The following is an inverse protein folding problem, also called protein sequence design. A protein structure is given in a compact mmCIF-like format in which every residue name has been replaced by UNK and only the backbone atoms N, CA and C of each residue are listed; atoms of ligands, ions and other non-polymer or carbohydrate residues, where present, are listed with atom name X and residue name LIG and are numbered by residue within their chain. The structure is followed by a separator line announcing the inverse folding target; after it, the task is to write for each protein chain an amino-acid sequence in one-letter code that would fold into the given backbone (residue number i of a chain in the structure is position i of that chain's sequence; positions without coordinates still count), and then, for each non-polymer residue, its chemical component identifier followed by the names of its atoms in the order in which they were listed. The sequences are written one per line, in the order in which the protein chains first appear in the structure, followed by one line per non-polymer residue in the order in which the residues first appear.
data_IF_296237078867
#
_entry.id   IF_296237078867
#
_cell.length_a   1.000
_cell.length_b   1.000
_cell.length_c   1.000
_cell.angle_alpha   90.00
_cell.angle_beta   90.00
_cell.angle_gamma   90.00
#
_symmetry.space_group_name_H-M   'P 1'
#
loop_
_entity.id
_entity.type
_entity.pdbx_description
1 polymer ?
#
# COMPACT_ATOMS: atom_id res chain seq x y z
N UNK A 1 3.48 2.86 23.35
CA UNK A 1 3.55 3.93 23.21
C UNK A 1 2.96 4.28 22.03
N UNK A 2 1.74 5.32 22.77
CA UNK A 2 1.15 6.25 22.01
C UNK A 2 1.85 7.22 21.56
N UNK A 3 2.26 7.01 20.12
CA UNK A 3 2.99 8.25 19.60
C UNK A 3 2.31 9.51 19.66
N UNK A 4 3.41 10.58 20.01
CA UNK A 4 2.79 11.82 20.46
C UNK A 4 3.03 12.99 19.22
N UNK A 5 1.56 12.75 18.30
CA UNK A 5 2.22 13.16 17.16
C UNK A 5 1.29 14.64 17.46
N UNK A 6 1.71 15.82 17.21
CA UNK A 6 1.26 16.93 17.01
C UNK A 6 -0.32 17.12 16.78
N UNK A 7 -0.99 17.90 17.15
CA UNK A 7 -2.68 17.63 16.68
C UNK A 7 -2.99 16.14 16.33
N UNK A 8 -2.64 15.41 17.07
CA UNK A 8 -3.25 14.14 17.28
C UNK A 8 -4.81 14.00 17.15
N UNK A 9 -5.73 13.69 16.52
CA UNK A 9 -7.22 13.68 16.80
C UNK A 9 -7.65 12.12 16.25
N UNK A 10 -8.49 11.43 17.23
CA UNK A 10 -9.26 10.37 16.62
C UNK A 10 -10.38 10.49 15.63
N UNK A 11 -10.92 9.99 14.48
CA UNK A 11 -11.39 10.13 13.91
C UNK A 11 -12.79 10.08 14.41
N UNK A 12 -14.25 10.63 14.18
CA UNK A 12 -15.26 9.77 14.34
C UNK A 12 -16.24 8.94 12.98
N UNK A 13 -15.41 8.74 12.24
CA UNK A 13 -15.43 8.33 10.85
C UNK A 13 -15.82 6.81 11.64
N UNK A 14 -16.92 5.95 10.73
CA UNK A 14 -17.02 4.67 10.72
C UNK A 14 -17.18 3.98 9.69
N UNK A 15 -15.98 4.40 8.16
CA UNK A 15 -16.08 3.64 7.59
C UNK A 15 -14.99 1.98 7.58
N UNK A 16 -16.04 1.16 7.07
CA UNK A 16 -15.55 -0.03 7.08
C UNK A 16 -14.44 -0.77 6.10
N UNK A 17 -13.22 -0.95 6.47
CA UNK A 17 -11.77 -1.04 5.81
C UNK A 17 -12.09 -2.74 5.89
N UNK A 18 -11.94 -3.34 4.92
CA UNK A 18 -11.26 -4.84 4.74
C UNK A 18 -9.94 -4.85 4.92
N UNK A 19 -8.60 -5.34 5.55
CA UNK A 19 -7.47 -5.15 5.30
C UNK A 19 -7.20 -6.68 4.59
N UNK A 20 -6.42 -6.67 3.93
CA UNK A 20 -5.94 -8.23 3.26
C UNK A 20 -4.48 -8.10 4.17
N UNK A 21 -4.41 -9.11 4.94
CA UNK A 21 -3.10 -9.54 6.07
C UNK A 21 -2.12 -10.45 5.47
N UNK A 22 -0.97 -10.05 4.61
CA UNK A 22 0.13 -10.11 3.67
C UNK A 22 1.62 -10.18 4.56
N UNK A 23 0.95 -9.91 6.31
CA UNK A 23 2.23 -9.62 7.08
C UNK A 23 2.11 -8.08 7.94
N UNK A 24 0.78 -7.87 8.12
CA UNK A 24 0.38 -6.66 8.62
C UNK A 24 1.35 -6.38 9.79
N UNK A 25 1.83 -5.11 10.10
CA UNK A 25 2.41 -4.00 11.36
C UNK A 25 0.84 -3.74 12.16
N UNK A 26 0.61 -3.92 12.94
CA UNK A 26 -0.03 -4.19 13.96
C UNK A 26 -0.19 -2.06 14.27
N UNK A 27 0.84 -1.56 14.02
CA UNK A 27 0.85 0.12 13.98
C UNK A 27 -0.01 0.64 12.74
N UNK A 28 -0.66 -0.27 12.07
CA UNK A 28 -1.13 0.07 10.55
C UNK A 28 -2.75 0.17 11.14
N UNK A 29 -3.12 -1.09 11.56
CA UNK A 29 -4.04 -1.26 12.30
C UNK A 29 -4.71 -0.31 13.15
N UNK A 30 -3.76 -0.14 14.52
CA UNK A 30 -3.80 1.07 15.32
C UNK A 30 -4.35 2.26 14.37
N UNK A 31 -3.54 2.49 13.42
CA UNK A 31 -3.65 4.73 12.80
C UNK A 31 -5.07 4.28 11.96
N UNK A 32 -5.63 3.32 11.03
CA UNK A 32 -6.72 2.81 10.55
C UNK A 32 -8.10 2.59 11.62
N UNK A 33 -7.75 2.21 12.84
CA UNK A 33 -8.87 2.13 13.63
C UNK A 33 -9.32 3.66 14.06
N UNK A 34 -8.51 4.20 14.31
CA UNK A 34 -8.23 5.19 15.40
C UNK A 34 -8.53 6.63 14.56
N UNK A 35 -8.09 6.49 12.96
CA UNK A 35 -8.48 7.96 11.62
C UNK A 35 -9.79 7.21 11.05
N UNK A 36 -10.08 5.90 10.22
CA UNK A 36 -10.11 5.67 9.43
C UNK A 36 -11.96 4.90 9.76
N UNK A 37 -11.82 4.20 10.49
CA UNK A 37 -13.28 3.76 11.33
C UNK A 37 -12.87 1.72 11.55
N UNK A 38 -13.70 0.90 11.14
CA UNK A 38 -14.06 -0.36 12.22
C UNK A 38 -12.73 -0.98 10.56
N UNK A 39 -11.92 -1.77 11.31
CA UNK A 39 -11.13 -2.53 10.28
C UNK A 39 -10.88 -4.05 10.58
N UNK A 40 -11.42 -4.74 9.60
CA UNK A 40 -11.82 -6.92 9.71
C UNK A 40 -10.39 -6.69 8.51
N UNK A 41 -9.35 -7.12 8.80
CA UNK A 41 -8.54 -8.68 8.72
C UNK A 41 -8.75 -9.36 8.11
N UNK A 42 -8.37 -9.87 6.92
CA UNK A 42 -8.87 -11.53 6.49
C UNK A 42 -7.51 -12.00 5.90
N UNK A 43 -7.47 -13.10 5.73
CA UNK A 43 -6.03 -13.73 5.26
C UNK A 43 -5.47 -13.35 3.89
N UNK A 44 -4.72 -13.39 3.51
CA UNK A 44 -3.51 -12.88 2.43
C UNK A 44 -4.53 -13.81 0.82
N UNK A 45 -5.45 -15.22 0.97
CA UNK A 45 -5.93 -15.30 -0.03
C UNK A 45 -7.39 -16.12 0.12
N UNK A 46 -7.81 -14.82 1.26
CA UNK A 46 -9.67 -14.35 1.12
C UNK A 46 -10.17 -13.68 -0.55
N UNK A 47 -10.79 -14.65 -1.10
CA UNK A 47 -10.86 -14.57 -1.92
C UNK A 47 -12.01 -13.14 -2.19
N UNK A 48 -12.07 -12.23 -3.30
CA UNK A 48 -12.46 -10.92 -3.55
C UNK A 48 -14.04 -10.79 -3.70
N UNK A 49 -14.75 -12.07 -3.32
CA UNK A 49 -15.89 -12.24 -3.70
C UNK A 49 -16.66 -12.18 -1.91
N UNK A 50 -15.47 -13.10 -1.23
CA UNK A 50 -15.81 -13.27 0.08
C UNK A 50 -15.75 -11.65 0.99
N UNK A 51 -14.90 -11.00 0.18
CA UNK A 51 -14.41 -9.33 0.42
C UNK A 51 -15.69 -8.63 0.10
N UNK A 52 -16.48 -8.58 -0.82
CA UNK A 52 -17.44 -7.75 -1.36
C UNK A 52 -18.71 -8.05 -0.61
N UNK A 53 -18.99 -9.26 0.19
CA UNK A 53 -19.88 -9.31 0.92
C UNK A 53 -19.74 -8.87 2.37
N UNK A 54 -18.48 -8.62 2.54
CA UNK A 54 -18.59 -7.89 3.75
C UNK A 54 -19.22 -6.25 3.98
N UNK A 55 -19.62 -6.23 2.35
CA UNK A 55 -19.51 -4.52 2.02
C UNK A 55 -18.94 -3.10 2.16
N UNK A 56 -17.39 -3.57 2.03
CA UNK A 56 -16.17 -2.38 2.69
C UNK A 56 -16.75 -1.43 1.63
N UNK A 57 -16.36 -0.20 2.67
CA UNK A 57 -15.73 1.37 2.24
C UNK A 57 -14.50 1.30 1.74
N UNK A 58 -14.18 0.56 1.94
CA UNK A 58 -12.58 0.47 1.17
C UNK A 58 -11.50 -0.17 1.46
N UNK A 59 -10.52 -1.29 0.67
CA UNK A 59 -9.90 -2.02 1.01
C UNK A 59 -8.79 -1.59 0.86
N UNK A 60 -7.31 -2.28 1.91
CA UNK A 60 -6.46 -2.39 2.06
C UNK A 60 -5.34 -3.15 2.25
N UNK A 61 -4.51 -2.79 1.67
CA UNK A 61 -3.82 -3.91 0.98
C UNK A 61 -2.20 -3.77 1.83
N UNK A 62 -1.79 -4.66 2.86
CA UNK A 62 -1.06 -4.39 4.08
C UNK A 62 0.42 -4.90 3.61
N UNK A 63 1.64 -4.17 4.03
CA UNK A 63 3.28 -4.82 3.85
C UNK A 63 3.47 -6.15 3.89
N UNK A 64 4.34 -6.50 3.93
CA UNK A 64 4.40 -7.81 3.73
C UNK A 64 5.95 -8.25 3.52
N UNK A 65 6.64 -9.60 3.69
CA UNK A 65 7.87 -9.87 3.00
C UNK A 65 7.64 -10.77 1.65
N UNK A 66 8.80 -10.73 1.55
CA UNK A 66 9.07 -11.60 -0.15
C UNK A 66 8.84 -11.09 -1.49
N UNK A 67 9.01 -11.49 -2.46
CA UNK A 67 8.50 -11.21 -3.73
C UNK A 67 7.36 -11.12 -3.48
N UNK A 68 6.63 -9.41 -4.77
CA UNK A 68 5.50 -9.70 -4.80
C UNK A 68 4.74 -10.31 -6.33
N UNK A 69 5.82 -10.77 -6.88
CA UNK A 69 5.36 -11.61 -8.47
C UNK A 69 4.87 -12.84 -8.19
N UNK A 70 5.04 -13.22 -7.74
CA UNK A 70 4.38 -14.62 -7.34
C UNK A 70 2.98 -14.67 -6.40
N UNK A 71 2.75 -13.79 -6.01
CA UNK A 71 1.31 -13.67 -5.53
C UNK A 71 0.49 -13.85 -6.18
N UNK A 72 -0.01 -14.45 -6.95
CA UNK A 72 -0.70 -14.26 -8.30
C UNK A 72 -2.60 -14.33 -7.81
N UNK A 73 -2.51 -15.22 -6.55
CA UNK A 73 -3.71 -14.90 -6.01
C UNK A 73 -4.39 -13.68 -5.55
N UNK A 74 -3.44 -12.86 -5.06
CA UNK A 74 -3.11 -11.46 -4.53
C UNK A 74 -3.28 -9.96 -5.63
N UNK A 75 -2.68 -10.53 -6.77
CA UNK A 75 -2.68 -9.67 -7.66
C UNK A 75 -3.86 -10.14 -8.69
N UNK A 76 -4.57 -11.13 -9.26
CA UNK A 76 -5.52 -11.63 -9.35
C UNK A 76 -7.05 -10.72 -8.79
N UNK A 77 -7.08 -10.84 -7.20
CA UNK A 77 -8.31 -10.49 -6.66
C UNK A 77 -8.05 -8.52 -6.86
N UNK A 78 -6.87 -8.28 -6.57
CA UNK A 78 -6.61 -6.90 -6.70
C UNK A 78 -7.33 -6.18 -8.30
N UNK A 79 -6.80 -6.89 -9.27
CA UNK A 79 -7.37 -6.63 -10.84
C UNK A 79 -8.89 -6.48 -10.67
N UNK A 80 -9.81 -7.73 -10.15
CA UNK A 80 -11.30 -7.39 -9.63
C UNK A 80 -11.50 -6.25 -9.03
N UNK A 81 -11.02 -5.97 -8.07
CA UNK A 81 -10.87 -4.88 -7.21
C UNK A 81 -11.01 -3.51 -7.53
N UNK A 82 -10.03 -3.53 -8.76
CA UNK A 82 -9.81 -2.29 -9.35
C UNK A 82 -10.81 -2.40 -10.62
N UNK A 83 -12.05 -3.45 -10.67
CA UNK A 83 -13.00 -2.89 -11.72
C UNK A 83 -14.19 -2.67 -10.74
N UNK A 84 -14.15 -2.32 -10.10
CA UNK A 84 -14.84 -1.98 -8.77
C UNK A 84 -14.69 -0.42 -8.47
N UNK A 85 -16.12 0.02 -8.06
CA UNK A 85 -15.88 1.61 -7.24
C UNK A 85 -15.86 1.92 -5.93
N UNK A 86 -14.55 0.78 -5.59
CA UNK A 86 -14.06 0.75 -4.11
C UNK A 86 -12.69 1.16 -3.96
N UNK A 87 -12.36 2.23 -3.39
CA UNK A 87 -11.14 2.72 -2.71
C UNK A 87 -10.34 1.65 -2.17
N UNK A 88 -8.87 1.66 -3.28
CA UNK A 88 -8.08 0.47 -2.40
C UNK A 88 -6.26 1.76 -1.92
N UNK A 89 -6.03 1.04 -0.95
CA UNK A 89 -4.99 1.38 -0.51
C UNK A 89 -3.66 0.57 -0.12
N UNK A 90 -2.79 0.69 -1.05
CA UNK A 90 -1.37 -0.31 -0.46
C UNK A 90 -0.55 0.19 0.01
N UNK A 91 0.47 -0.32 1.11
CA UNK A 91 1.14 0.06 1.99
C UNK A 91 2.88 -1.20 1.61
N UNK A 92 3.67 -0.62 1.29
CA UNK A 92 5.16 -1.70 1.12
C UNK A 92 4.85 -2.49 0.09
N UNK A 93 4.43 -3.99 0.71
CA UNK A 93 4.19 -5.18 -0.57
C UNK A 93 2.69 -4.70 -1.24
N UNK A 94 1.47 -4.40 -0.36
CA UNK A 94 0.31 -3.56 -1.28
C UNK A 94 0.12 -2.71 -2.17
N UNK A 95 1.81 -2.03 -2.44
CA UNK A 95 1.72 -0.90 -2.98
C UNK A 95 2.45 -1.82 -4.30
N UNK A 96 3.13 -2.48 -4.04
CA UNK A 96 3.84 -3.26 -5.22
C UNK A 96 2.76 -4.23 -5.77
N UNK A 97 1.89 -5.17 -5.18
CA UNK A 97 0.77 -5.82 -5.47
C UNK A 97 -0.16 -4.79 -6.48
N UNK A 98 -0.95 -3.66 -6.42
CA UNK A 98 -1.33 -3.17 -6.55
C UNK A 98 -1.04 -2.34 -8.12
N UNK A 99 0.27 -2.30 -8.20
CA UNK A 99 0.82 -1.79 -9.41
C UNK A 99 1.03 -2.88 -10.28
N UNK A 100 1.53 -3.92 -10.15
CA UNK A 100 1.45 -5.36 -10.15
C UNK A 100 0.14 -5.49 -10.99
N UNK A 101 -0.96 -5.59 -10.52
CA UNK A 101 -2.44 -5.87 -10.90
C UNK A 101 -2.97 -4.16 -12.08
N UNK A 102 -2.33 -3.09 -11.53
CA UNK A 102 -2.56 -1.95 -12.93
C UNK A 102 -1.69 -2.63 -13.84
N UNK A 103 -0.62 -3.30 -13.97
CA UNK A 103 0.13 -3.68 -14.97
C UNK A 103 0.98 -3.87 -15.39
N UNK A 104 1.72 -2.96 -14.27
CA UNK A 104 3.45 -2.75 -14.05
C UNK A 104 4.35 -3.79 -13.75
N UNK A 105 5.49 -3.80 -14.10
CA UNK A 105 6.45 -4.81 -13.24
C UNK A 105 7.09 -4.30 -12.04
N UNK A 106 7.25 -5.00 -11.25
CA UNK A 106 8.25 -5.07 -10.05
C UNK A 106 10.25 -5.78 -10.55
N UNK A 107 11.10 -5.13 -9.50
CA UNK A 107 12.16 -5.48 -10.00
C UNK A 107 12.98 -5.75 -8.12
N UNK A 108 13.68 -6.49 -8.45
CA UNK A 108 14.36 -6.90 -7.06
C UNK A 108 15.50 -5.80 -7.11
N UNK A 109 15.72 -4.94 -5.61
CA UNK A 109 16.55 -4.05 -5.76
C UNK A 109 18.19 -4.83 -5.15
N UNK A 110 19.19 -4.38 -6.10
CA UNK A 110 20.74 -4.28 -5.18
C UNK A 110 20.74 -4.50 -4.31
N UNK A 111 20.39 -3.50 -3.11
CA UNK A 111 20.38 -3.52 -1.80
C UNK A 111 19.11 -3.50 -0.52
N UNK A 112 18.04 -2.81 -1.71
CA UNK A 112 16.67 -2.41 -0.97
C UNK A 112 16.95 -1.25 -0.11
N UNK A 113 15.76 -1.01 0.20
CA UNK A 113 15.84 0.18 1.45
C UNK A 113 15.13 -0.50 2.98
N UNK A 114 16.11 -0.56 3.53
CA UNK A 114 16.16 -0.64 4.95
C UNK A 114 16.52 0.34 5.87
N UNK A 115 15.61 1.39 6.49
CA UNK A 115 16.15 2.37 7.30
C UNK A 115 14.63 3.21 7.84
N UNK A 116 15.34 4.27 8.43
CA UNK A 116 14.03 5.44 9.38
C UNK A 116 14.55 6.34 8.91
N UNK A 117 15.39 6.98 7.91
CA UNK A 117 15.76 8.65 7.73
C UNK A 117 15.68 8.30 5.96
N UNK A 118 14.80 7.73 5.42
CA UNK A 118 15.09 7.79 3.94
C UNK A 118 14.24 9.35 3.12
N UNK A 119 14.48 9.98 2.68
CA UNK A 119 13.94 10.75 2.08
C UNK A 119 13.55 10.80 0.85
N UNK A 120 12.03 10.74 1.01
CA UNK A 120 11.03 10.86 0.06
C UNK A 120 10.14 12.47 -0.60
N UNK A 121 10.48 12.25 -2.06
CA UNK A 121 9.41 13.37 -2.27
C UNK A 121 8.41 13.28 -2.82
N UNK A 122 7.26 13.89 -2.84
CA UNK A 122 5.68 14.28 -3.20
C UNK A 122 6.28 14.89 -4.74
N UNK A 123 5.58 14.45 -6.03
CA UNK A 123 6.25 15.06 -7.32
C UNK A 123 5.05 15.71 -7.48
N UNK A 124 3.50 16.07 -6.82
CA UNK A 124 3.14 16.98 -6.77
C UNK A 124 3.26 18.28 -6.31
N UNK A 125 3.66 18.28 -4.57
CA UNK A 125 3.54 19.49 -3.75
C UNK A 125 5.16 19.70 -4.12
N UNK A 126 6.22 18.98 -4.17
CA UNK A 126 7.61 18.98 -3.76
C UNK A 126 8.27 19.11 -2.68
N UNK A 127 7.53 18.75 -1.84
CA UNK A 127 7.28 18.25 -0.46
C UNK A 127 8.34 17.23 -0.20
N UNK A 128 9.35 17.16 0.92
CA UNK A 128 10.10 15.70 1.01
C UNK A 128 9.59 15.72 2.50
N UNK A 129 9.56 13.94 2.54
CA UNK A 129 9.15 13.40 3.71
C UNK A 129 10.30 12.48 4.22
N UNK A 130 10.41 12.35 5.45
CA UNK A 130 11.75 11.69 6.12
C UNK A 130 10.66 10.45 6.82
N UNK A 131 11.15 9.30 5.28
CA UNK A 131 10.18 7.96 6.05
C UNK A 131 10.86 6.44 6.37
N UNK A 132 10.34 5.69 6.95
CA UNK A 132 10.88 4.23 7.51
C UNK A 132 10.32 3.57 6.33
N UNK A 133 11.93 2.52 5.33
CA UNK A 133 11.50 1.89 4.48
C UNK A 133 12.01 0.68 4.79
N UNK A 134 11.71 -0.51 4.48
CA UNK A 134 11.78 -1.70 4.64
C UNK A 134 11.21 -2.47 3.45
N UNK A 135 11.97 -2.39 2.58
CA UNK A 135 11.53 -2.89 0.94
C UNK A 135 13.11 -3.73 0.46
N UNK A 136 13.26 -4.82 -0.09
CA UNK A 136 13.95 -5.33 -1.31
C UNK A 136 13.68 -5.60 -2.69
N UNK A 137 12.37 -4.95 -2.98
CA UNK A 137 11.54 -4.79 -4.55
C UNK A 137 10.61 -3.44 -4.58
N UNK A 138 11.23 -2.71 -5.76
CA UNK A 138 10.42 -1.48 -6.34
C UNK A 138 9.48 -1.54 -7.51
N UNK A 139 8.58 -1.03 -7.61
CA UNK A 139 8.25 -0.38 -8.97
C UNK A 139 8.77 -0.62 -10.27
N UNK A 140 8.94 -1.20 -10.98
CA UNK A 140 9.98 -0.63 -12.74
C UNK A 140 9.06 0.36 -13.19
N UNK A 141 9.64 1.58 -13.13
CA UNK A 141 9.40 3.04 -14.15
C UNK A 141 9.40 2.64 -15.48
N UNK A 142 9.69 2.13 -16.37
CA UNK A 142 10.25 1.69 -17.37
C UNK A 142 9.02 0.34 -18.10
N UNK A 143 8.11 0.33 -16.84
CA UNK A 143 7.00 -0.83 -17.29
C UNK A 143 6.00 0.01 -16.66
N UNK A 144 5.49 0.51 -16.38
CA UNK A 144 4.74 1.70 -16.18
C UNK A 144 3.47 1.64 -17.17
N UNK A 145 2.27 1.37 -17.17
CA UNK A 145 1.30 1.68 -18.36
C UNK A 145 0.67 3.20 -18.04
N UNK A 146 -0.36 3.86 -18.76
CA UNK A 146 -0.45 5.38 -18.76
C UNK A 146 -2.03 5.40 -18.13
N UNK A 147 -2.42 4.29 -17.47
CA UNK A 147 -3.22 3.80 -15.91
C UNK A 147 -2.51 4.59 -15.06
N UNK A 148 -1.09 4.25 -14.69
CA UNK A 148 -0.33 4.69 -13.75
C UNK A 148 0.50 6.09 -13.33
N UNK A 149 0.05 7.03 -12.49
CA UNK A 149 0.75 7.80 -12.23
C UNK A 149 1.52 8.32 -11.06
N UNK A 150 3.00 8.41 -11.35
CA UNK A 150 4.14 8.29 -10.21
C UNK A 150 3.88 9.53 -9.13
N UNK A 151 3.30 9.31 -7.82
CA UNK A 151 3.20 9.88 -6.88
C UNK A 151 4.59 10.51 -5.99
N UNK A 152 5.51 9.96 -5.85
CA UNK A 152 6.45 9.89 -4.74
C UNK A 152 7.79 9.04 -5.39
N UNK A 153 8.91 9.83 -5.37
CA UNK A 153 9.70 9.13 -5.65
C UNK A 153 10.92 9.43 -4.33
N UNK A 154 12.44 8.43 -4.41
CA UNK A 154 13.00 8.31 -3.44
C UNK A 154 14.13 9.59 -3.91
N UNK A 155 14.67 9.84 -3.15
CA UNK A 155 15.53 11.58 -3.17
C UNK A 155 17.01 10.72 -3.40
N UNK A 156 17.44 9.33 -2.79
CA UNK A 156 18.71 8.52 -2.85
C UNK A 156 18.83 7.83 -3.86
N UNK A 157 17.95 7.56 -4.70
CA UNK A 157 18.08 6.69 -6.15
C UNK A 157 17.08 6.93 -6.87
N UNK A 158 16.33 7.70 -6.83
CA UNK A 158 14.77 8.26 -7.66
C UNK A 158 14.16 6.75 -7.95
N UNK A 159 13.95 5.71 -6.84
CA UNK A 159 13.12 4.71 -7.24
C UNK A 159 11.70 5.33 -6.80
N UNK A 160 10.77 4.61 -7.46
CA UNK A 160 9.35 4.98 -6.99
C UNK A 160 8.78 4.47 -5.75
N UNK A 161 8.24 5.39 -4.88
CA UNK A 161 8.17 5.36 -3.68
C UNK A 161 6.46 5.58 -3.46
N UNK A 162 5.43 6.02 -4.55
CA UNK A 162 4.22 5.73 -4.59
C UNK A 162 3.77 6.14 -5.85
N UNK A 163 2.46 5.69 -6.46
CA UNK A 163 1.63 5.63 -7.21
C UNK A 163 0.09 6.13 -7.05
N UNK A 164 -0.66 6.73 -8.15
CA UNK A 164 -1.93 6.42 -8.08
C UNK A 164 -2.40 5.37 -9.54
N UNK A 165 -3.65 4.30 -9.63
CA UNK A 165 -3.96 3.90 -10.34
C UNK A 165 -5.34 4.31 -10.52
#
# INVERSE_FOLDING_TARGET
MKGVWPDYKESKSKLHIVAYDYGIKKNILRLLSEHVGKVTVVNARCSFDEVLKMNPDGIFLSNGPGDPEPCDYAIENIKRALNENIPIFGICLGHQLLALAGGAKTEKMKFGHHGANHPVQSLKSKEVFITSQNHGFAVNEDSLPNNIEISHVSLFDQSIQGDFI
#
